data_IF_093450495607
#
_entry.id   IF_093450495607
#
_cell.length_a   1.000
_cell.length_b   1.000
_cell.length_c   1.000
_cell.angle_alpha   90.00
_cell.angle_beta   90.00
_cell.angle_gamma   90.00
#
_symmetry.space_group_name_H-M   'P 1'
#
loop_
_entity.id
_entity.type
_entity.pdbx_description
1 polymer ?
#
# COMPACT_ATOMS: atom_id res chain seq x y z
N UNK A 1 8.95 -10.61 -73.93
CA UNK A 1 9.54 -9.85 -73.60
C UNK A 1 11.09 -9.92 -74.14
N UNK A 2 11.76 -10.99 -74.01
CA UNK A 2 13.09 -11.35 -74.06
C UNK A 2 13.61 -10.54 -75.60
N UNK A 3 12.55 -10.78 -77.01
CA UNK A 3 12.66 -10.58 -77.99
C UNK A 3 12.75 -9.01 -78.10
N UNK A 4 12.30 -8.24 -77.42
CA UNK A 4 12.40 -7.03 -77.69
C UNK A 4 13.69 -5.97 -76.56
N UNK A 5 13.98 -6.60 -75.33
CA UNK A 5 15.09 -6.19 -74.64
C UNK A 5 16.68 -6.84 -75.76
N UNK A 6 16.41 -7.95 -76.12
CA UNK A 6 17.11 -8.04 -77.40
C UNK A 6 17.19 -6.68 -78.00
N UNK A 7 16.65 -6.61 -78.90
CA UNK A 7 16.38 -5.57 -80.03
C UNK A 7 16.52 -4.26 -79.00
N UNK A 8 16.76 -3.97 -78.31
CA UNK A 8 17.05 -2.87 -77.49
C UNK A 8 18.44 -2.88 -76.92
N UNK A 9 19.01 -3.80 -76.90
CA UNK A 9 20.58 -3.37 -76.78
C UNK A 9 21.33 -3.72 -77.58
N UNK A 10 20.46 -4.02 -78.60
CA UNK A 10 21.29 -4.13 -79.97
C UNK A 10 21.05 -2.92 -80.80
N UNK A 11 19.91 -2.04 -80.80
CA UNK A 11 20.09 -0.66 -81.14
C UNK A 11 20.91 0.03 -80.37
N UNK A 12 21.38 -0.02 -78.74
CA UNK A 12 22.37 0.89 -78.49
C UNK A 12 23.36 0.54 -78.25
N UNK A 13 23.60 -0.60 -78.70
CA UNK A 13 25.34 -1.15 -79.47
C UNK A 13 26.26 -0.89 -80.20
N UNK A 14 24.80 -0.87 -81.40
CA UNK A 14 25.39 -0.68 -82.90
C UNK A 14 25.00 1.61 -83.09
N UNK A 15 24.26 1.87 -82.66
CA UNK A 15 24.28 3.14 -82.96
C UNK A 15 25.16 3.71 -82.33
N UNK A 16 26.04 4.84 -83.28
CA UNK A 16 27.15 5.57 -82.99
C UNK A 16 26.82 6.45 -82.43
N UNK A 17 26.04 7.08 -82.10
CA UNK A 17 25.51 8.17 -80.92
C UNK A 17 25.40 7.76 -79.61
N UNK A 18 24.77 6.45 -79.31
CA UNK A 18 24.50 5.61 -78.22
C UNK A 18 25.65 4.62 -77.59
N UNK A 19 26.29 4.45 -78.63
CA UNK A 19 27.36 3.01 -78.16
C UNK A 19 27.97 3.58 -77.11
N UNK A 20 28.69 4.38 -77.07
CA UNK A 20 29.45 4.98 -75.47
C UNK A 20 28.68 4.72 -74.31
N UNK A 21 27.41 4.96 -74.33
CA UNK A 21 26.25 4.78 -73.22
C UNK A 21 25.59 3.48 -72.86
N UNK A 22 25.79 2.43 -74.11
CA UNK A 22 25.45 1.41 -74.00
C UNK A 22 24.78 0.87 -72.77
N UNK A 23 26.09 0.78 -72.08
CA UNK A 23 26.36 -0.29 -70.57
C UNK A 23 25.39 0.56 -69.75
N UNK A 24 24.63 1.76 -70.00
CA UNK A 24 24.48 2.73 -68.67
C UNK A 24 22.78 3.17 -69.25
N UNK A 25 22.28 2.70 -70.20
CA UNK A 25 21.25 2.88 -70.84
C UNK A 25 20.40 1.38 -70.66
N UNK A 26 18.90 1.88 -71.00
CA UNK A 26 17.82 0.90 -71.37
C UNK A 26 17.22 0.01 -70.52
N UNK A 27 15.67 -0.41 -70.34
CA UNK A 27 14.93 -0.93 -69.69
C UNK A 27 15.84 -1.66 -68.65
N UNK A 28 16.95 -2.75 -68.70
CA UNK A 28 17.20 -3.55 -67.85
C UNK A 28 18.56 -2.82 -66.83
N UNK A 29 18.97 -1.80 -67.45
CA UNK A 29 19.98 -1.02 -66.67
C UNK A 29 19.09 -0.20 -65.66
N UNK A 30 18.05 0.44 -66.02
CA UNK A 30 16.88 1.03 -65.15
C UNK A 30 16.49 0.21 -64.44
N UNK A 31 16.28 -0.69 -64.88
CA UNK A 31 15.61 -1.81 -63.69
C UNK A 31 16.61 -1.90 -62.39
N UNK A 32 17.76 -2.50 -63.03
CA UNK A 32 18.64 -2.58 -61.89
C UNK A 32 18.65 -1.26 -61.05
N UNK A 33 18.85 -0.06 -61.87
CA UNK A 33 18.82 1.28 -60.74
C UNK A 33 17.85 1.65 -59.93
N UNK A 34 16.72 0.97 -60.37
CA UNK A 34 15.52 1.24 -59.73
C UNK A 34 15.79 0.18 -58.23
N UNK A 35 15.98 -0.99 -58.48
CA UNK A 35 16.11 -2.04 -57.93
C UNK A 35 17.02 -1.38 -56.30
N UNK A 36 18.21 -1.06 -56.97
CA UNK A 36 19.03 -0.58 -56.20
C UNK A 36 18.70 0.59 -55.44
N UNK A 37 17.89 1.67 -55.46
CA UNK A 37 17.67 2.64 -54.79
C UNK A 37 16.65 2.35 -54.05
N UNK A 38 15.63 1.48 -54.22
CA UNK A 38 14.60 1.17 -53.33
C UNK A 38 15.43 0.10 -51.58
N UNK A 39 15.99 -0.75 -52.66
CA UNK A 39 16.88 -1.70 -51.24
C UNK A 39 17.76 -0.42 -50.11
N UNK A 40 18.61 0.82 -51.26
CA UNK A 40 19.13 1.70 -50.38
C UNK A 40 17.52 2.27 -49.29
N UNK A 41 16.94 2.83 -50.00
CA UNK A 41 15.87 3.35 -48.84
C UNK A 41 15.37 2.38 -48.15
N UNK A 42 14.64 1.01 -48.72
CA UNK A 42 14.31 0.31 -47.30
C UNK A 42 15.21 0.03 -46.55
N UNK A 43 16.71 0.20 -46.49
CA UNK A 43 17.70 -0.21 -45.81
C UNK A 43 17.64 1.08 -45.02
N UNK A 44 17.89 2.04 -45.45
CA UNK A 44 17.50 3.06 -44.22
C UNK A 44 16.20 3.43 -43.43
N UNK A 45 15.25 2.99 -43.82
CA UNK A 45 14.39 3.02 -42.59
C UNK A 45 13.80 1.87 -42.04
N UNK A 46 15.01 0.30 -42.22
CA UNK A 46 14.57 -0.86 -40.80
C UNK A 46 14.98 -0.33 -39.71
N UNK A 47 16.11 0.47 -39.25
CA UNK A 47 16.66 0.59 -38.09
C UNK A 47 15.46 1.90 -37.18
N UNK A 48 14.54 2.41 -38.05
CA UNK A 48 13.81 3.45 -37.30
C UNK A 48 12.33 2.56 -37.12
N UNK A 49 12.46 1.66 -37.87
CA UNK A 49 10.78 0.53 -37.63
C UNK A 49 10.53 -0.25 -36.77
N UNK A 50 12.00 -0.63 -36.33
CA UNK A 50 13.15 -1.56 -35.43
C UNK A 50 12.59 -0.98 -33.64
N UNK A 51 12.92 0.40 -34.12
CA UNK A 51 13.01 1.42 -32.85
C UNK A 51 11.79 1.44 -32.40
N UNK A 52 10.64 1.39 -33.29
CA UNK A 52 9.08 1.80 -33.23
C UNK A 52 8.57 0.45 -32.39
N UNK A 53 8.56 -1.11 -33.60
CA UNK A 53 8.62 -2.00 -32.78
C UNK A 53 8.92 -2.49 -31.24
N UNK A 54 10.14 -2.03 -31.35
CA UNK A 54 10.62 -2.38 -29.95
C UNK A 54 9.87 -2.05 -28.32
N UNK A 55 9.44 -0.52 -28.91
CA UNK A 55 9.17 0.72 -28.02
C UNK A 55 7.66 0.23 -27.68
N UNK A 56 7.42 -0.38 -28.59
CA UNK A 56 5.66 -0.47 -28.36
C UNK A 56 5.38 -1.81 -27.95
N UNK A 57 6.39 -2.76 -28.03
CA UNK A 57 6.45 -4.30 -27.88
C UNK A 57 6.56 -4.02 -26.08
N UNK A 58 7.32 -3.08 -25.92
CA UNK A 58 7.67 -2.62 -24.42
C UNK A 58 6.61 -1.69 -23.79
N UNK A 59 5.75 -1.47 -24.61
CA UNK A 59 4.61 -0.38 -23.96
C UNK A 59 3.32 -1.22 -23.85
N UNK A 60 3.27 -2.10 -24.43
CA UNK A 60 2.06 -3.60 -24.83
C UNK A 60 2.62 -4.03 -23.46
N UNK A 61 4.18 -4.65 -23.15
CA UNK A 61 3.97 -5.65 -22.62
C UNK A 61 4.14 -5.17 -20.54
N UNK A 62 4.65 -3.87 -20.90
CA UNK A 62 4.07 -3.02 -19.23
C UNK A 62 2.29 -3.05 -19.09
N UNK A 63 1.69 -2.86 -19.93
CA UNK A 63 0.27 -2.53 -20.20
C UNK A 63 -0.20 -3.81 -19.79
N UNK A 64 0.33 -5.29 -20.32
CA UNK A 64 -0.23 -6.52 -20.22
C UNK A 64 0.26 -7.00 -18.48
N UNK A 65 0.80 -6.88 -18.31
CA UNK A 65 1.90 -6.51 -16.64
C UNK A 65 0.67 -5.74 -15.96
N UNK A 66 0.41 -4.35 -16.13
CA UNK A 66 -0.37 -3.85 -15.29
C UNK A 66 -1.79 -4.76 -14.95
N UNK A 67 -2.17 -5.08 -16.36
CA UNK A 67 -3.99 -6.00 -15.98
C UNK A 67 -3.15 -7.27 -15.12
N UNK A 68 -2.55 -8.28 -14.96
CA UNK A 68 -2.02 -9.13 -14.70
C UNK A 68 -2.68 -10.28 -15.52
N UNK A 69 -2.11 -11.43 -14.86
CA UNK A 69 -2.59 -13.28 -15.22
C UNK A 69 -3.72 -13.32 -15.45
N UNK A 70 -4.35 -14.21 -16.52
CA UNK A 70 -5.59 -14.79 -16.50
C UNK A 70 -5.55 -15.59 -15.87
N UNK A 71 -7.06 -15.78 -14.88
CA UNK A 71 -7.10 -16.65 -13.82
C UNK A 71 -7.52 -18.04 -14.50
N UNK A 72 -6.65 -19.07 -14.52
CA UNK A 72 -7.20 -20.51 -14.91
C UNK A 72 -8.26 -20.86 -14.38
N UNK A 73 -9.06 -21.18 -14.96
CA UNK A 73 -10.75 -21.63 -14.80
C UNK A 73 -10.58 -23.13 -13.86
N UNK A 74 -9.65 -23.74 -13.51
CA UNK A 74 -9.37 -24.95 -12.61
C UNK A 74 -8.59 -24.88 -11.22
N UNK A 75 -7.67 -23.20 -11.46
CA UNK A 75 -6.91 -23.58 -10.27
C UNK A 75 -7.66 -21.79 -9.19
N UNK A 76 -8.97 -21.93 -9.41
CA UNK A 76 -9.39 -20.98 -8.74
C UNK A 76 -9.75 -21.04 -6.72
N UNK A 77 -9.32 -22.12 -6.29
CA UNK A 77 -8.96 -22.10 -4.81
C UNK A 77 -7.28 -21.95 -4.80
N UNK A 78 -6.50 -22.58 -5.64
CA UNK A 78 -5.11 -22.24 -5.37
C UNK A 78 -4.75 -20.83 -5.80
N UNK A 79 -5.69 -20.40 -6.60
CA UNK A 79 -5.37 -18.33 -6.63
C UNK A 79 -6.22 -17.73 -5.86
N UNK A 80 -7.23 -18.23 -5.16
CA UNK A 80 -7.77 -17.59 -3.86
C UNK A 80 -6.61 -17.50 -2.80
N UNK A 81 -6.35 -18.94 -2.29
CA UNK A 81 -5.49 -19.25 -1.09
C UNK A 81 -3.96 -18.18 -1.28
N UNK A 82 -3.29 -18.08 -2.37
CA UNK A 82 -2.45 -17.19 -2.43
C UNK A 82 -2.93 -15.95 -2.15
N UNK A 83 -3.91 -15.18 -2.82
CA UNK A 83 -4.65 -13.65 -2.23
C UNK A 83 -4.64 -13.99 -1.02
N UNK A 84 -5.05 -14.67 -0.33
CA UNK A 84 -5.04 -14.56 1.40
C UNK A 84 -3.99 -14.84 1.88
N UNK A 85 -2.64 -15.41 1.46
CA UNK A 85 -1.46 -15.35 1.93
C UNK A 85 -0.53 -13.89 1.33
N UNK A 86 -1.12 -13.71 0.67
CA UNK A 86 -0.02 -12.29 -0.18
C UNK A 86 -1.21 -11.62 1.31
N UNK A 87 -2.15 -10.94 1.02
CA UNK A 87 -3.10 -10.34 2.28
C UNK A 87 -2.51 -10.36 3.58
N UNK A 88 -2.56 -11.52 3.85
CA UNK A 88 -2.15 -11.89 5.40
C UNK A 88 -0.59 -11.50 5.92
N UNK A 89 0.34 -11.40 4.35
CA UNK A 89 1.57 -11.19 4.90
C UNK A 89 1.43 -9.54 4.82
N UNK A 90 0.98 -8.70 4.41
CA UNK A 90 0.61 -7.54 4.13
C UNK A 90 0.03 -7.26 5.42
N UNK A 91 -1.24 -7.75 5.72
CA UNK A 91 -1.19 -7.45 7.34
C UNK A 91 -0.39 -7.26 8.33
N UNK A 92 0.24 -8.66 8.33
CA UNK A 92 1.28 -8.88 9.35
C UNK A 92 2.66 -7.59 9.07
N UNK A 93 2.57 -7.38 8.14
CA UNK A 93 3.89 -6.74 8.11
C UNK A 93 3.30 -4.70 8.36
N UNK A 94 2.12 -4.13 7.85
CA UNK A 94 1.45 -2.90 9.04
C UNK A 94 1.28 -3.43 10.61
N UNK A 95 1.11 -4.57 10.39
CA UNK A 95 0.99 -5.01 12.31
C UNK A 95 2.34 -5.09 13.24
N UNK A 96 3.79 -5.28 12.42
CA UNK A 96 4.59 -6.32 12.92
C UNK A 96 6.06 -4.97 12.66
N UNK A 97 5.90 -3.97 11.54
CA UNK A 97 6.63 -3.53 11.08
C UNK A 97 7.26 -2.00 11.38
N UNK A 98 8.26 -1.31 10.47
CA UNK A 98 8.42 0.13 10.96
C UNK A 98 7.26 1.18 9.97
N UNK A 99 6.18 0.71 9.96
CA UNK A 99 4.83 1.28 9.62
C UNK A 99 3.94 1.64 10.88
N UNK A 100 2.81 3.03 10.70
CA UNK A 100 1.88 3.30 11.47
C UNK A 100 0.99 2.56 12.11
N UNK A 101 1.14 1.25 11.68
CA UNK A 101 -0.08 0.50 12.79
C UNK A 101 0.72 0.24 14.05
N UNK A 102 2.10 -0.73 14.38
CA UNK A 102 2.17 -0.63 15.15
C UNK A 102 2.51 0.64 16.02
N UNK A 103 3.15 1.11 15.62
CA UNK A 103 3.65 2.77 16.31
C UNK A 103 2.15 3.26 17.40
N UNK A 104 0.87 2.97 16.47
CA UNK A 104 -0.01 3.22 17.31
C UNK A 104 -0.80 2.75 17.91
N UNK A 105 -1.00 1.59 18.22
CA UNK A 105 -0.81 1.08 19.12
C UNK A 105 0.30 1.02 20.41
N UNK A 106 1.35 1.12 20.15
CA UNK A 106 2.42 1.51 21.13
C UNK A 106 2.07 2.95 21.89
N UNK A 107 1.52 3.74 20.79
CA UNK A 107 0.66 5.10 21.28
C UNK A 107 -0.30 4.85 22.62
N UNK A 108 -1.01 4.09 22.15
CA UNK A 108 -2.32 3.59 23.11
C UNK A 108 -1.84 3.32 24.52
N UNK A 109 -0.76 2.38 24.62
CA UNK A 109 -0.32 1.56 25.86
C UNK A 109 0.50 2.99 26.19
N UNK A 110 1.64 3.81 25.53
CA UNK A 110 2.81 4.42 26.05
C UNK A 110 2.16 5.93 26.54
N UNK A 111 1.12 6.62 25.92
CA UNK A 111 0.90 7.82 25.86
C UNK A 111 -0.96 7.66 26.44
N UNK A 112 -1.39 7.23 25.91
CA UNK A 112 -3.30 7.45 25.78
C UNK A 112 -3.78 7.04 27.11
N UNK A 113 -3.57 5.86 27.18
CA UNK A 113 -3.74 4.57 28.60
C UNK A 113 -3.30 5.65 29.63
N UNK A 114 -1.57 5.58 30.12
CA UNK A 114 -1.16 6.20 31.25
C UNK A 114 -1.98 7.87 31.30
N UNK A 115 -1.83 8.52 30.68
CA UNK A 115 -2.38 9.70 30.35
C UNK A 115 -3.98 9.95 31.15
N UNK A 116 -4.94 8.71 30.36
CA UNK A 116 -5.99 8.58 31.01
C UNK A 116 -6.22 8.13 32.29
N UNK A 117 -5.42 7.31 32.46
CA UNK A 117 -5.12 6.61 34.12
C UNK A 117 -5.01 7.76 35.55
N UNK A 118 -4.23 9.05 34.52
CA UNK A 118 -3.61 9.79 35.40
C UNK A 118 -4.71 10.92 35.42
N UNK A 119 -5.37 11.11 34.94
CA UNK A 119 -6.57 11.90 34.92
C UNK A 119 -8.10 12.01 35.48
N UNK A 120 -8.30 10.15 35.08
CA UNK A 120 -9.18 9.58 36.64
C UNK A 120 -8.76 10.02 37.63
N UNK A 121 -7.57 9.90 38.08
CA UNK A 121 -7.49 10.05 39.81
C UNK A 121 -7.32 11.63 40.40
N UNK A 122 -7.12 12.51 39.29
CA UNK A 122 -7.19 13.86 39.59
C UNK A 122 -8.56 14.11 39.56
N UNK A 123 -9.64 13.83 38.52
CA UNK A 123 -10.79 14.09 38.75
C UNK A 123 -11.45 13.42 40.50
N UNK A 124 -11.15 12.54 40.69
CA UNK A 124 -11.73 12.26 42.31
C UNK A 124 -11.55 12.81 42.82
N UNK A 125 -10.24 13.36 43.13
CA UNK A 125 -9.69 13.98 44.24
C UNK A 125 -10.42 15.58 44.15
N UNK A 126 -10.63 15.82 43.14
CA UNK A 126 -11.53 17.36 43.11
C UNK A 126 -13.09 16.76 43.33
N UNK A 127 -13.51 15.88 42.66
CA UNK A 127 -15.05 15.18 43.21
C UNK A 127 -15.80 14.84 44.53
N UNK A 128 -14.76 14.83 45.20
CA UNK A 128 -15.37 13.88 46.79
C UNK A 128 -14.95 15.30 47.98
N UNK A 129 -15.58 15.98 48.28
CA UNK A 129 -15.52 16.92 49.12
C UNK A 129 -15.94 16.37 50.41
N UNK A 130 -14.90 16.00 50.82
CA UNK A 130 -14.91 14.38 51.90
C UNK A 130 -15.14 15.61 53.36
N UNK A 131 -16.30 15.24 54.10
CA UNK A 131 -16.19 15.15 55.73
C UNK A 131 -15.36 14.21 56.36
N UNK A 132 -14.30 14.73 57.21
CA UNK A 132 -13.49 13.34 58.17
C UNK A 132 -14.09 12.45 59.00
N UNK A 133 -15.05 13.30 60.00
CA UNK A 133 -15.75 12.57 61.08
C UNK A 133 -15.98 11.44 61.26
N UNK A 134 -16.52 10.68 59.81
CA UNK A 134 -16.87 9.32 59.72
C UNK A 134 -16.35 8.07 59.54
N UNK A 135 -14.95 8.14 58.76
CA UNK A 135 -14.35 7.32 58.07
C UNK A 135 -13.26 7.25 59.22
N UNK A 136 -12.94 6.28 60.13
CA UNK A 136 -11.63 5.63 61.17
C UNK A 136 -11.93 4.51 61.09
N UNK A 137 -12.45 3.96 60.12
CA UNK A 137 -12.41 1.99 59.56
C UNK A 137 -12.05 1.95 58.58
N UNK A 138 -10.98 0.61 58.47
CA UNK A 138 -10.61 0.27 57.35
C UNK A 138 -11.64 -0.09 56.53
N UNK A 139 -13.24 -0.05 56.53
CA UNK A 139 -14.39 0.21 55.90
C UNK A 139 -14.37 1.11 54.61
N UNK A 140 -13.99 2.34 55.07
CA UNK A 140 -13.99 3.79 54.56
C UNK A 140 -12.64 3.81 53.41
N UNK A 141 -11.47 3.23 54.36
CA UNK A 141 -10.24 3.12 52.92
C UNK A 141 -11.12 2.35 52.05
N UNK A 142 -11.64 0.90 52.37
CA UNK A 142 -11.93 0.17 51.58
C UNK A 142 -12.59 0.13 50.46
N UNK A 143 -14.13 1.07 50.83
CA UNK A 143 -15.00 2.05 49.86
C UNK A 143 -14.13 3.07 48.52
N UNK A 144 -13.13 3.55 49.47
CA UNK A 144 -12.50 5.17 48.53
C UNK A 144 -11.74 4.18 48.02
N UNK A 145 -11.31 2.88 48.00
CA UNK A 145 -10.53 2.22 47.08
C UNK A 145 -10.78 1.60 45.87
N UNK A 146 -12.32 1.01 46.59
CA UNK A 146 -13.42 0.25 44.91
C UNK A 146 -13.73 1.67 44.53
N UNK A 147 -14.37 2.25 44.60
CA UNK A 147 -14.82 3.57 44.15
C UNK A 147 -13.55 4.27 43.09
N UNK A 148 -12.56 4.27 43.47
CA UNK A 148 -11.47 4.72 42.06
C UNK A 148 -11.06 3.84 41.46
N UNK A 149 -11.06 2.45 41.70
CA UNK A 149 -10.69 1.38 41.10
C UNK A 149 -11.80 1.47 39.91
N UNK A 150 -12.97 1.63 40.08
CA UNK A 150 -14.51 1.48 39.51
C UNK A 150 -13.82 2.47 38.23
N UNK A 151 -13.40 3.88 38.34
CA UNK A 151 -12.84 4.94 37.27
C UNK A 151 -12.50 4.51 36.50
N UNK A 152 -11.21 3.53 36.81
CA UNK A 152 -9.75 2.67 36.08
C UNK A 152 -10.70 2.32 34.44
N UNK A 153 -11.54 1.47 34.83
CA UNK A 153 -12.30 0.83 34.02
C UNK A 153 -12.76 2.04 32.55
N UNK A 154 -12.83 2.87 32.66
CA UNK A 154 -13.25 3.67 31.47
C UNK A 154 -12.26 3.52 30.34
N UNK A 155 -10.99 4.63 31.08
CA UNK A 155 -9.48 4.31 30.07
C UNK A 155 -9.18 2.70 29.95
N UNK A 156 -9.37 1.53 30.34
CA UNK A 156 -9.65 0.61 29.70
C UNK A 156 -9.84 -0.13 29.14
N UNK A 157 -11.27 -0.11 29.05
CA UNK A 157 -12.47 -0.21 27.97
C UNK A 157 -11.97 0.90 26.44
N UNK A 158 -11.46 2.34 27.11
CA UNK A 158 -11.26 3.12 25.90
C UNK A 158 -9.77 2.33 25.20
N UNK A 159 -8.82 2.23 25.93
CA UNK A 159 -7.73 1.56 25.10
C UNK A 159 -8.05 0.40 24.25
N UNK A 160 -9.05 -0.93 24.84
CA UNK A 160 -9.26 -1.87 24.58
C UNK A 160 -10.07 -1.40 23.00
N UNK A 161 -10.60 -0.96 22.90
CA UNK A 161 -11.72 -0.40 21.53
C UNK A 161 -10.70 0.82 20.64
N UNK A 162 -9.91 1.41 21.09
CA UNK A 162 -8.78 2.10 20.22
C UNK A 162 -7.77 1.06 19.70
N UNK A 163 -7.55 -0.12 20.14
CA UNK A 163 -6.65 -1.17 19.34
C UNK A 163 -7.29 -1.76 18.58
N UNK A 164 -8.79 -2.15 19.18
CA UNK A 164 -9.79 -2.98 18.11
C UNK A 164 -9.83 -1.99 16.78
N UNK A 165 -9.94 -0.46 16.58
CA UNK A 165 -10.59 -0.09 15.69
C UNK A 165 -8.80 0.14 15.03
N UNK A 166 -7.77 0.33 15.48
CA UNK A 166 -6.76 0.49 14.62
C UNK A 166 -6.52 -0.91 14.04
N UNK A 167 -6.60 -2.10 14.61
CA UNK A 167 -6.88 -3.45 13.89
C UNK A 167 -7.37 -3.84 12.76
N UNK A 168 -8.79 -2.56 12.98
CA UNK A 168 -9.91 -2.82 11.51
C UNK A 168 -9.20 -2.07 10.19
N UNK A 169 -8.94 -0.96 10.87
CA UNK A 169 -8.09 0.58 10.15
C UNK A 169 -7.06 -0.69 9.20
N UNK A 170 -6.19 -1.44 9.60
CA UNK A 170 -5.28 -1.80 9.70
C UNK A 170 -5.74 -3.66 8.28
N UNK A 171 -6.77 -3.71 8.53
CA UNK A 171 -7.31 -4.62 7.78
C UNK A 171 -7.49 -3.89 6.52
N UNK A 172 -8.45 -3.00 6.69
CA UNK A 172 -8.73 -2.14 5.31
C UNK A 172 -8.00 -1.41 4.37
N UNK A 173 -6.49 -1.58 5.38
CA UNK A 173 -5.20 -1.00 4.50
C UNK A 173 -4.84 -2.03 3.78
N UNK A 174 -5.06 -2.98 4.27
CA UNK A 174 -4.24 -4.21 3.92
C UNK A 174 -4.91 -4.98 2.48
N UNK A 175 -6.85 -5.09 2.48
CA UNK A 175 -7.54 -4.92 1.53
C UNK A 175 -6.94 -4.20 0.85
N UNK A 176 -6.58 -2.70 0.91
CA UNK A 176 -6.49 -1.87 -0.15
C UNK A 176 -5.26 -2.11 -1.10
N UNK A 177 -4.10 -2.92 -0.31
CA UNK A 177 -2.86 -2.73 -1.37
C UNK A 177 -2.44 -4.26 -1.84
N UNK A 178 -3.74 -5.03 -1.30
CA UNK A 178 -3.50 -6.14 -2.21
C UNK A 178 -3.64 -5.79 -3.82
N UNK A 179 -4.60 -5.14 -4.41
CA UNK A 179 -4.74 -4.76 -5.47
C UNK A 179 -3.75 -3.48 -6.09
N UNK A 180 -3.46 -2.22 -5.17
CA UNK A 180 -2.95 -1.31 -5.09
C UNK A 180 -1.41 -1.19 -5.30
N UNK A 181 -0.49 -2.76 -4.96
CA UNK A 181 1.09 -2.32 -4.71
C UNK A 181 1.75 -2.05 -6.18
N UNK A 182 0.79 -2.12 -7.27
CA UNK A 182 1.66 -2.03 -8.31
C UNK A 182 1.59 -0.44 -9.04
N UNK A 183 0.08 0.44 -8.57
CA UNK A 183 -0.01 1.83 -8.65
C UNK A 183 -0.06 2.34 -8.06
N UNK A 184 1.14 2.07 -6.43
CA UNK A 184 1.62 2.85 -5.60
C UNK A 184 3.34 3.51 -5.82
N UNK A 185 3.54 2.30 -6.87
CA UNK A 185 4.86 2.74 -7.06
C UNK A 185 5.37 4.02 -8.12
N UNK A 186 3.85 4.68 -8.47
CA UNK A 186 3.58 5.65 -9.17
C UNK A 186 3.08 6.94 -8.82
N UNK A 187 3.39 6.90 -7.34
CA UNK A 187 2.49 7.72 -6.41
C UNK A 187 3.63 8.27 -5.47
N UNK A 188 4.41 6.95 -5.05
CA UNK A 188 5.37 7.31 -4.27
C UNK A 188 7.08 8.36 -5.20
N UNK A 189 6.47 8.60 -6.61
CA UNK A 189 7.56 9.41 -7.46
C UNK A 189 7.04 11.38 -7.26
N UNK A 190 5.51 11.18 -6.65
CA UNK A 190 4.92 12.32 -5.85
C UNK A 190 5.53 12.64 -4.89
N UNK A 191 5.54 12.29 -4.04
CA UNK A 191 5.66 12.64 -2.42
C UNK A 191 6.85 12.98 -1.81
N UNK A 192 7.68 13.34 -2.85
CA UNK A 192 8.88 14.09 -2.91
C UNK A 192 9.11 16.05 -3.07
N UNK A 193 7.63 16.60 -2.87
CA UNK A 193 7.45 17.75 -3.40
C UNK A 193 6.54 18.14 -1.63
N UNK A 194 7.56 18.60 -0.60
CA UNK A 194 6.83 19.25 0.24
C UNK A 194 7.75 19.84 1.19
N UNK A 195 7.60 21.49 -0.06
CA UNK A 195 8.70 22.29 0.57
C UNK A 195 8.42 23.04 1.83
N UNK A 196 9.21 23.94 1.91
CA UNK A 196 9.83 24.68 3.91
C UNK A 196 8.50 25.50 4.02
N UNK A 197 7.39 25.64 2.66
CA UNK A 197 6.78 26.86 2.92
C UNK A 197 4.98 26.38 3.69
N UNK A 198 5.10 25.07 4.00
CA UNK A 198 4.10 24.56 4.91
C UNK A 198 4.49 24.99 6.32
N UNK A 199 5.59 25.10 7.39
CA UNK A 199 5.98 25.33 8.07
C UNK A 199 5.91 26.50 8.35
N UNK A 200 6.34 27.73 7.66
CA UNK A 200 5.63 29.01 8.10
C UNK A 200 4.10 29.60 7.83
N UNK A 201 3.17 28.67 8.16
CA UNK A 201 1.71 28.74 8.84
C UNK A 201 1.17 28.17 10.08
N UNK A 202 2.13 28.44 10.73
CA UNK A 202 1.29 27.87 12.10
C UNK A 202 1.23 29.64 13.53
N UNK A 203 0.66 29.52 13.63
CA UNK A 203 0.31 30.56 14.84
C UNK A 203 0.54 30.70 15.95
N UNK A 204 1.56 31.60 16.47
CA UNK A 204 1.81 31.73 17.60
C UNK A 204 1.33 32.65 18.51
N UNK A 205 0.79 32.18 19.43
CA UNK A 205 0.57 34.24 20.66
C UNK A 205 0.72 33.58 21.72
N UNK A 206 1.11 34.89 22.41
CA UNK A 206 1.84 35.49 23.23
C UNK A 206 1.01 36.10 24.57
N UNK A 207 1.34 35.74 25.89
CA UNK A 207 1.83 36.15 26.57
C UNK A 207 0.30 36.60 27.90
N UNK A 208 0.76 36.97 29.05
CA UNK A 208 0.56 37.21 30.52
C UNK A 208 -0.55 36.75 31.71
N UNK A 209 0.01 36.88 32.18
CA UNK A 209 -1.24 37.12 33.57
C UNK A 209 -0.92 36.51 35.32
N UNK A 210 -0.34 36.62 35.92
CA UNK A 210 -0.71 36.07 37.75
C UNK A 210 -1.04 36.87 38.29
N UNK A 211 -1.52 35.79 39.38
CA UNK A 211 -1.28 36.15 41.06
C UNK A 211 -2.22 35.09 42.06
N UNK A 212 -1.18 35.00 42.72
CA UNK A 212 -1.47 34.50 44.15
C UNK A 212 -2.30 35.01 45.21
N UNK A 213 -3.54 34.04 45.64
CA UNK A 213 -4.12 34.36 47.05
C UNK A 213 -4.33 33.11 47.38
N UNK A 214 -3.49 32.81 48.86
CA UNK A 214 -3.56 31.96 50.02
C UNK A 214 -5.16 32.63 50.95
N UNK A 215 -5.89 31.78 51.03
CA UNK A 215 -6.79 32.30 52.49
C UNK A 215 -6.44 31.17 53.67
N UNK A 216 -5.97 31.98 54.48
CA UNK A 216 -5.65 31.56 56.27
C UNK A 216 -7.27 31.05 57.04
N UNK A 217 -7.21 29.45 56.79
CA UNK A 217 -7.93 29.20 57.79
C UNK A 217 -8.08 27.80 57.65
N UNK A 218 -7.62 26.62 58.12
CA UNK A 218 -7.91 25.29 58.51
C UNK A 218 -6.74 24.59 58.90
N UNK A 219 -6.32 24.66 59.95
CA UNK A 219 -5.15 24.09 60.70
C UNK A 219 -5.32 23.05 61.50
N UNK A 220 -6.61 22.29 61.54
CA UNK A 220 -6.69 21.03 62.84
C UNK A 220 -7.55 19.78 62.21
N UNK A 221 -7.89 19.92 60.98
CA UNK A 221 -8.43 18.37 60.54
C UNK A 221 -7.61 18.24 58.96
N UNK A 222 -6.64 18.96 58.07
CA UNK A 222 -6.04 18.61 57.08
C UNK A 222 -5.07 17.70 57.00
N UNK A 223 -4.13 17.53 58.50
CA UNK A 223 -3.20 16.62 58.02
C UNK A 223 -3.27 14.89 58.54
N UNK A 224 -4.47 14.74 59.03
CA UNK A 224 -5.12 13.49 59.19
C UNK A 224 -5.69 13.05 57.97
N UNK A 225 -6.49 14.03 56.87
CA UNK A 225 -7.09 13.87 55.89
C UNK A 225 -6.01 13.49 54.65
N UNK A 226 -4.97 14.83 54.89
CA UNK A 226 -3.87 14.51 54.06
C UNK A 226 -3.25 12.97 53.99
N UNK A 227 -2.82 12.38 55.16
CA UNK A 227 -2.64 11.51 55.38
C UNK A 227 -3.48 10.15 55.03
N UNK A 228 -4.66 10.12 55.43
CA UNK A 228 -5.36 9.21 54.40
C UNK A 228 -5.79 9.54 52.90
N UNK A 229 -5.71 10.41 51.95
CA UNK A 229 -5.30 10.62 51.09
C UNK A 229 -4.27 10.24 50.73
N UNK A 230 -3.12 10.54 51.06
CA UNK A 230 -1.58 9.87 50.67
C UNK A 230 -1.96 8.62 50.60
N UNK A 231 -2.27 7.60 51.67
CA UNK A 231 -2.11 6.57 51.87
C UNK A 231 -2.98 5.45 50.44
N UNK A 232 -4.46 6.03 50.49
CA UNK A 232 -5.25 5.43 49.25
C UNK A 232 -4.50 5.71 48.03
N UNK A 233 -3.63 7.34 47.86
CA UNK A 233 -2.94 7.80 46.76
C UNK A 233 -1.99 6.98 46.31
N UNK A 234 -1.17 6.44 47.21
CA UNK A 234 0.12 5.43 47.32
C UNK A 234 -0.75 3.96 46.81
N UNK A 235 -1.72 3.42 47.17
CA UNK A 235 -2.52 1.97 46.62
C UNK A 235 -2.62 2.23 45.97
N UNK A 236 -3.84 3.26 44.94
CA UNK A 236 -3.95 3.14 43.97
C UNK A 236 -2.83 3.58 42.97
N UNK A 237 -1.87 4.28 43.27
CA UNK A 237 -0.65 4.59 42.33
C UNK A 237 -0.27 3.11 42.42
N UNK A 238 0.08 2.55 43.15
CA UNK A 238 0.87 1.23 42.93
C UNK A 238 -0.23 -0.06 42.42
N UNK A 239 -1.71 0.45 42.39
CA UNK A 239 -2.78 -0.68 41.09
C UNK A 239 -2.79 0.45 40.10
N UNK A 240 -2.48 1.02 39.68
CA UNK A 240 -1.98 2.04 38.52
C UNK A 240 -0.97 1.39 37.44
N UNK A 241 0.15 1.34 38.58
CA UNK A 241 1.42 1.07 37.85
C UNK A 241 1.51 -0.13 37.44
N UNK A 242 0.22 -1.40 38.00
CA UNK A 242 0.62 -2.78 37.59
C UNK A 242 -0.27 -2.62 36.38
N UNK A 243 -1.36 -1.97 36.61
CA UNK A 243 -2.79 -2.39 35.40
C UNK A 243 -1.38 -1.41 33.66
N UNK A 244 -0.99 -0.12 33.79
CA UNK A 244 -0.33 -0.23 33.12
C UNK A 244 0.81 -1.03 32.34
N UNK A 245 1.29 -2.15 32.95
CA UNK A 245 1.87 -3.26 32.29
C UNK A 245 0.95 -4.19 31.75
N UNK A 246 -0.27 -4.48 32.92
CA UNK A 246 -0.90 -5.76 32.57
C UNK A 246 -2.19 -5.77 31.61
N UNK A 247 -2.91 -4.17 31.63
CA UNK A 247 -3.90 -4.01 30.71
C UNK A 247 -3.25 -4.24 29.22
N UNK A 248 -1.84 -3.62 28.89
CA UNK A 248 -1.46 -3.55 27.44
C UNK A 248 -1.03 -5.56 26.96
N UNK A 249 -0.65 -5.97 28.27
CA UNK A 249 -0.15 -7.31 27.66
C UNK A 249 -1.35 -8.19 27.43
N UNK A 250 -2.59 -7.90 28.37
CA UNK A 250 -4.05 -8.71 27.61
C UNK A 250 -4.29 -8.52 26.54
N UNK A 251 -4.39 -7.24 26.13
CA UNK A 251 -5.37 -6.66 24.73
C UNK A 251 -3.91 -7.32 23.61
N UNK A 252 -2.05 -7.31 23.91
CA UNK A 252 -1.83 -7.60 22.65
C UNK A 252 -2.41 -9.08 22.66
N UNK A 253 -1.91 -9.66 23.86
CA UNK A 253 -2.54 -11.44 23.76
C UNK A 253 -4.00 -11.90 23.17
N UNK A 254 -4.90 -10.95 23.45
CA UNK A 254 -6.32 -11.40 23.55
C UNK A 254 -6.31 -10.98 21.81
N UNK A 255 -6.09 -9.57 21.55
CA UNK A 255 -6.23 -8.82 20.09
C UNK A 255 -5.31 -9.16 18.89
N UNK A 256 -4.48 -8.21 19.59
CA UNK A 256 -3.54 -8.23 18.37
C UNK A 256 -2.47 -9.56 18.13
N UNK A 257 -2.21 -10.89 19.06
CA UNK A 257 -1.63 -12.12 18.30
C UNK A 257 -2.70 -13.15 18.57
N UNK A 258 -3.73 -12.75 18.98
CA UNK A 258 -5.29 -13.58 17.88
C UNK A 258 -5.52 -12.89 16.35
N UNK A 259 -5.58 -11.90 16.41
CA UNK A 259 -5.77 -11.71 14.97
C UNK A 259 -4.71 -11.46 13.99
N UNK A 260 -3.29 -11.88 14.64
CA UNK A 260 -2.52 -11.66 13.89
C UNK A 260 -2.23 -14.06 13.86
N UNK A 261 -2.88 -14.48 14.42
CA UNK A 261 -2.48 -16.09 14.33
C UNK A 261 -3.84 -17.03 13.37
N UNK A 262 -4.56 -15.95 13.99
CA UNK A 262 -6.50 -17.03 13.63
C UNK A 262 -6.89 -16.53 12.09
N UNK A 263 -6.05 -15.21 11.76
CA UNK A 263 -7.00 -14.70 10.66
C UNK A 263 -6.79 -15.81 9.08
N UNK A 264 -5.54 -15.91 8.60
CA UNK A 264 -5.18 -17.21 7.51
C UNK A 264 -6.21 -18.62 7.79
N UNK A 265 -6.00 -18.96 9.22
CA UNK A 265 -7.09 -20.11 9.18
C UNK A 265 -8.44 -19.92 9.36
N UNK A 266 -8.45 -18.86 9.65
CA UNK A 266 -9.98 -18.45 9.30
C UNK A 266 -10.47 -18.34 8.18
N UNK A 267 -9.38 -17.45 7.43
CA UNK A 267 -10.21 -17.88 6.04
C UNK A 267 -9.66 -19.23 5.20
N UNK A 268 -8.86 -19.71 5.03
CA UNK A 268 -9.17 -21.29 5.11
C UNK A 268 -10.41 -22.08 5.43
N UNK A 269 -10.65 -22.08 6.45
CA UNK A 269 -11.54 -22.38 7.32
C UNK A 269 -13.35 -21.99 6.26
N UNK A 270 -12.85 -21.14 6.28
CA UNK A 270 -14.40 -20.08 5.69
C UNK A 270 -14.46 -20.80 4.14
N UNK A 271 -13.21 -20.74 2.94
CA UNK A 271 -12.68 -20.98 2.25
C UNK A 271 -13.13 -22.49 1.44
N UNK A 272 -12.76 -23.94 2.15
CA UNK A 272 -12.90 -24.72 2.45
C UNK A 272 -14.44 -25.57 2.67
N UNK A 273 -15.12 -24.19 3.24
CA UNK A 273 -16.92 -25.26 3.15
C UNK A 273 -17.60 -24.38 1.77
N UNK A 274 -17.03 -23.81 0.92
CA UNK A 274 -17.24 -23.08 -0.15
C UNK A 274 -17.19 -24.13 -1.51
N UNK A 275 -18.64 -23.92 -2.00
CA UNK A 275 -18.69 -24.87 -2.99
C UNK A 275 -17.76 -24.46 -4.31
N UNK A 276 -17.57 -25.36 -5.09
CA UNK A 276 -16.64 -24.85 -6.90
C UNK A 276 -17.14 -23.56 -7.04
N UNK A 277 -18.74 -23.99 -7.65
CA UNK A 277 -19.17 -22.55 -8.34
C UNK A 277 -19.04 -21.24 -7.62
N UNK A 278 -19.27 -20.82 -6.30
CA UNK A 278 -19.28 -19.97 -5.48
C UNK A 278 -17.64 -19.53 -5.28
N UNK A 279 -16.74 -19.96 -5.58
CA UNK A 279 -15.24 -20.18 -5.48
C UNK A 279 -14.59 -19.41 -6.67
N UNK A 280 -15.52 -20.12 -7.67
CA UNK A 280 -15.06 -19.53 -9.75
C UNK A 280 -15.83 -18.39 -9.14
N UNK A 281 -17.47 -18.02 -8.75
CA UNK A 281 -17.75 -16.74 -9.09
C UNK A 281 -16.99 -15.72 -7.91
N UNK A 282 -16.03 -15.96 -7.26
CA UNK A 282 -15.41 -15.04 -6.75
C UNK A 282 -13.94 -14.42 -7.06
N UNK A 283 -13.75 -15.03 -8.67
CA UNK A 283 -13.03 -15.09 -9.05
C UNK A 283 -13.09 -14.15 -11.09
N UNK A 284 -14.71 -14.14 -10.96
CA UNK A 284 -15.10 -13.61 -11.68
C UNK A 284 -14.40 -12.30 -12.16
N UNK A 285 -13.25 -12.13 -13.43
CA UNK A 285 -12.76 -10.89 -13.96
C UNK A 285 -14.11 -10.07 -14.66
N UNK A 286 -13.68 -8.85 -14.83
CA UNK A 286 -14.85 -8.28 -15.46
C UNK A 286 -13.98 -8.62 -17.45
N UNK A 287 -15.10 -8.83 -17.87
CA UNK A 287 -15.10 -8.80 -19.17
C UNK A 287 -14.64 -7.97 -19.89
N UNK A 288 -14.78 -6.78 -19.48
CA UNK A 288 -13.94 -5.90 -20.39
C UNK A 288 -12.28 -5.75 -20.25
N UNK A 289 -11.99 -6.51 -19.02
CA UNK A 289 -10.61 -6.64 -18.50
C UNK A 289 -10.28 -7.49 -19.04
N UNK A 290 -11.17 -8.61 -19.31
CA UNK A 290 -10.28 -9.92 -20.34
C UNK A 290 -10.42 -9.23 -21.52
N UNK A 291 -11.53 -8.84 -22.26
CA UNK A 291 -10.98 -8.20 -23.86
C UNK A 291 -10.01 -7.98 -23.79
N UNK A 292 -9.85 -6.87 -23.27
CA UNK A 292 -8.63 -6.04 -23.19
C UNK A 292 -7.74 -6.65 -23.26
N UNK A 293 -7.28 -7.30 -22.18
CA UNK A 293 -6.14 -8.60 -22.39
C UNK A 293 -5.98 -9.14 -22.89
N UNK A 294 -6.82 -10.07 -23.82
CA UNK A 294 -6.80 -10.79 -25.14
C UNK A 294 -6.48 -9.95 -26.21
N UNK A 295 -7.07 -8.27 -26.69
CA UNK A 295 -6.69 -7.61 -27.89
C UNK A 295 -5.02 -7.42 -27.37
N UNK A 296 -4.68 -6.81 -26.28
CA UNK A 296 -3.28 -6.45 -26.26
C UNK A 296 -2.42 -7.66 -26.12
N UNK A 297 -2.64 -8.91 -26.05
CA UNK A 297 -1.75 -9.91 -26.45
C UNK A 297 -1.34 -10.43 -27.26
N UNK A 298 -2.87 -10.47 -28.02
CA UNK A 298 -2.81 -10.76 -29.64
C UNK A 298 -1.93 -9.32 -30.65
N UNK A 299 -2.24 -8.08 -30.34
CA UNK A 299 -0.99 -7.06 -31.05
C UNK A 299 -0.01 -7.64 -30.47
N UNK A 300 0.47 -8.03 -29.42
CA UNK A 300 1.90 -7.81 -28.71
C UNK A 300 2.51 -9.28 -29.95
N UNK A 301 2.00 -10.40 -29.75
CA UNK A 301 2.01 -11.52 -30.86
C UNK A 301 2.84 -10.71 -32.15
N UNK A 302 1.76 -9.93 -32.63
CA UNK A 302 1.87 -9.40 -33.91
C UNK A 302 2.96 -8.70 -33.88
N UNK A 303 3.53 -7.61 -32.87
CA UNK A 303 4.72 -6.99 -32.85
C UNK A 303 5.73 -8.12 -32.92
N UNK A 304 5.76 -8.47 -32.29
CA UNK A 304 6.96 -10.17 -32.27
C UNK A 304 7.04 -10.55 -33.07
N UNK A 305 6.34 -11.06 -34.16
CA UNK A 305 6.08 -11.78 -35.15
C UNK A 305 7.12 -10.59 -36.43
N UNK A 306 6.55 -9.83 -36.45
CA UNK A 306 7.24 -8.04 -37.25
C UNK A 306 8.74 -8.00 -36.72
N UNK A 307 8.80 -7.63 -35.52
CA UNK A 307 10.57 -8.10 -34.90
C UNK A 307 10.83 -9.05 -35.40
N UNK A 308 10.69 -10.69 -35.20
CA UNK A 308 11.80 -11.53 -35.88
C UNK A 308 11.80 -11.12 -37.52
N UNK A 309 10.86 -11.05 -38.43
CA UNK A 309 11.20 -10.55 -39.76
C UNK A 309 11.70 -9.91 -39.66
N UNK A 310 11.85 -8.30 -39.18
CA UNK A 310 12.99 -7.53 -39.26
C UNK A 310 14.38 -7.78 -38.93
N UNK A 311 14.34 -8.95 -38.07
CA UNK A 311 15.73 -8.84 -37.57
C UNK A 311 16.09 -10.25 -38.74
N UNK A 312 15.63 -11.15 -39.16
CA UNK A 312 15.85 -12.04 -40.28
C UNK A 312 16.98 -10.93 -41.76
N UNK A 313 16.10 -9.66 -41.65
CA UNK A 313 16.37 -8.58 -42.91
C UNK A 313 17.29 -7.81 -42.64
N UNK A 314 17.43 -7.58 -41.46
CA UNK A 314 18.70 -6.42 -40.74
C UNK A 314 19.64 -7.52 -40.46
N UNK A 315 20.20 -8.92 -40.48
CA UNK A 315 20.98 -10.04 -40.31
C UNK A 315 22.24 -9.94 -41.75
N UNK A 316 21.32 -10.25 -42.85
CA UNK A 316 21.51 -10.74 -44.40
C UNK A 316 22.29 -9.55 -44.95
N UNK A 317 23.61 -10.13 -44.57
CA UNK A 317 24.62 -9.32 -45.05
C UNK A 317 24.78 -9.02 -46.57
#
# INVERSE_FOLDING_TARGET
MIAARRREREYFSTTPEYRHLAHRIGSEHLAKMLSKHLETVIKSRIPGIQSLINKTIDELETELSRLGKPIAADAGLCTIMEICRLFYQNFREHLDGVRTGGDKVYNVFDNQLPSALKSSLLKLMEADGYQPHLIATEQGYRRLIESTLVTIRGPAESAVDATHSILKDLVHKAMSKTPKKATLQLVDMECCYLTVEFFRKLPQDVDKGGSVTQSIFDRYNDSYLRRIGSTVLSYVNMVCATLRHSIPKSIVYCQVREAKRSLLDFFYTELGKLEQKRLSALLNEDPAIMERRSALAKRLELYRSAQAEIDTVAWSK
#
